data_IF_469120205253
#
_entry.id   IF_469120205253
#
_cell.length_a   1.000
_cell.length_b   1.000
_cell.length_c   1.000
_cell.angle_alpha   90.00
_cell.angle_beta   90.00
_cell.angle_gamma   90.00
#
_symmetry.space_group_name_H-M   'P 1'
#
loop_
_entity.id
_entity.type
_entity.pdbx_description
1 polymer ?
#
# COMPACT_ATOMS: atom_id res chain seq x y z
N UNK A 1 26.58 12.74 -1.26
CA UNK A 1 26.85 13.62 0.22
C UNK A 1 25.68 12.98 0.85
N UNK A 2 25.54 12.02 2.16
CA UNK A 2 24.89 11.60 2.98
C UNK A 2 24.20 12.07 3.96
N UNK A 3 23.20 13.06 3.95
CA UNK A 3 22.50 14.26 4.71
C UNK A 3 21.45 12.66 5.78
N UNK A 4 22.30 12.16 6.73
CA UNK A 4 21.20 11.66 7.41
C UNK A 4 20.22 12.64 7.99
N UNK A 5 19.01 12.93 7.64
CA UNK A 5 17.93 13.59 8.23
C UNK A 5 18.47 13.29 9.86
N UNK A 6 18.46 14.00 10.74
CA UNK A 6 19.05 14.37 11.88
C UNK A 6 17.33 14.41 12.44
N UNK A 7 16.91 12.96 13.08
CA UNK A 7 14.97 12.81 13.40
C UNK A 7 15.81 13.53 14.51
N UNK A 8 15.16 14.89 14.60
CA UNK A 8 15.51 16.10 15.89
C UNK A 8 14.46 15.49 16.94
N UNK A 9 14.52 13.91 17.43
CA UNK A 9 13.90 13.38 18.93
C UNK A 9 13.57 14.52 19.60
N UNK A 10 12.62 14.97 18.98
CA UNK A 10 11.68 16.91 19.90
C UNK A 10 11.71 15.43 20.84
N UNK A 11 11.36 15.30 22.25
CA UNK A 11 10.29 14.68 23.62
C UNK A 11 9.13 15.24 23.59
N UNK A 12 8.58 16.22 23.14
CA UNK A 12 6.90 16.12 22.61
C UNK A 12 6.91 15.49 21.70
N UNK A 13 7.44 14.64 20.86
CA UNK A 13 6.98 13.56 19.76
C UNK A 13 6.41 12.73 20.30
N UNK A 14 7.27 11.91 21.29
CA UNK A 14 6.98 10.84 21.77
C UNK A 14 6.06 11.08 22.84
N UNK A 15 5.74 12.34 23.30
CA UNK A 15 4.60 12.39 24.37
C UNK A 15 3.35 12.64 23.69
N UNK A 16 3.41 13.21 22.87
CA UNK A 16 2.08 13.31 21.23
C UNK A 16 1.69 11.71 20.48
N UNK A 17 2.92 11.23 21.03
CA UNK A 17 2.42 9.41 20.52
C UNK A 17 1.90 8.54 21.23
N UNK A 18 2.17 9.33 22.89
CA UNK A 18 1.87 8.35 24.41
C UNK A 18 0.39 8.61 23.88
N UNK A 19 0.40 10.33 24.10
CA UNK A 19 -1.08 10.71 24.01
C UNK A 19 -1.95 10.49 23.04
N UNK A 20 -1.72 10.21 22.06
CA UNK A 20 -2.40 9.85 20.97
C UNK A 20 -2.81 8.26 20.91
N UNK A 21 -1.86 7.30 21.46
CA UNK A 21 -2.17 6.12 22.11
C UNK A 21 -2.80 5.72 23.39
N UNK A 22 -3.19 6.70 24.02
CA UNK A 22 -3.61 6.56 25.15
C UNK A 22 -5.03 6.72 25.00
N UNK A 23 -5.50 8.04 23.96
CA UNK A 23 -6.72 8.45 23.13
C UNK A 23 -7.50 7.09 22.68
N UNK A 24 -7.00 6.28 21.61
CA UNK A 24 -7.22 5.21 21.13
C UNK A 24 -7.58 3.89 22.24
N UNK A 25 -6.73 3.62 23.11
CA UNK A 25 -7.15 2.97 23.86
C UNK A 25 -8.09 3.10 25.26
N UNK A 26 -8.12 4.45 25.78
CA UNK A 26 -9.60 5.08 25.92
C UNK A 26 -11.07 4.94 25.10
N UNK A 27 -10.78 5.07 23.53
CA UNK A 27 -11.86 4.96 23.14
C UNK A 27 -12.40 3.33 22.64
N UNK A 28 -11.31 2.42 22.93
CA UNK A 28 -11.57 1.06 22.85
C UNK A 28 -12.12 0.22 24.33
N UNK A 29 -11.94 0.83 25.02
CA UNK A 29 -12.19 0.34 26.49
C UNK A 29 -13.39 1.05 26.50
N UNK A 30 -13.72 2.38 26.22
CA UNK A 30 -14.71 2.97 26.50
C UNK A 30 -16.01 2.53 25.81
N UNK A 31 -15.67 2.13 24.74
CA UNK A 31 -16.45 1.10 23.77
C UNK A 31 -16.42 -0.14 24.37
N UNK A 32 -16.22 -0.87 24.85
CA UNK A 32 -16.31 -1.93 25.19
C UNK A 32 -17.11 -2.05 27.07
N UNK A 33 -17.03 -0.83 27.85
CA UNK A 33 -17.75 -0.68 28.91
C UNK A 33 -19.10 -0.44 28.61
N UNK A 34 -19.39 1.31 27.60
CA UNK A 34 -20.68 1.27 27.30
C UNK A 34 -21.20 0.49 26.14
N UNK A 35 -21.08 -0.98 26.36
CA UNK A 35 -21.82 -2.04 25.36
C UNK A 35 -23.42 -2.30 25.47
N UNK A 36 -23.89 -1.33 26.38
CA UNK A 36 -25.31 -1.52 27.08
C UNK A 36 -26.06 -0.40 26.60
N UNK A 37 -25.21 0.96 26.34
CA UNK A 37 -26.07 1.68 25.42
C UNK A 37 -26.60 2.10 24.05
N UNK A 38 -27.41 2.63 23.20
CA UNK A 38 -28.11 2.91 21.83
C UNK A 38 -26.23 3.12 21.03
N UNK A 39 -26.70 2.43 19.91
CA UNK A 39 -25.63 2.22 19.41
C UNK A 39 -24.74 3.83 18.53
N UNK A 40 -25.90 4.42 18.29
CA UNK A 40 -25.44 5.94 17.76
C UNK A 40 -24.52 6.65 18.51
N UNK A 41 -24.70 6.60 20.19
CA UNK A 41 -24.10 7.31 21.08
C UNK A 41 -22.52 7.20 20.60
N UNK A 42 -22.39 5.74 21.00
CA UNK A 42 -21.00 5.39 20.92
C UNK A 42 -20.38 5.19 19.19
N UNK A 43 -21.11 5.23 18.41
CA UNK A 43 -20.50 5.60 17.09
C UNK A 43 -19.79 7.44 17.05
N UNK A 44 -20.81 8.48 17.84
CA UNK A 44 -20.71 9.63 17.94
C UNK A 44 -19.26 9.95 18.73
N UNK A 45 -19.12 9.36 19.86
CA UNK A 45 -18.04 9.18 21.08
C UNK A 45 -16.86 9.30 20.60
N UNK A 46 -17.03 7.82 19.29
CA UNK A 46 -15.83 7.21 18.92
C UNK A 46 -15.36 8.16 17.64
N UNK A 47 -16.10 8.89 16.81
CA UNK A 47 -16.02 9.76 15.83
C UNK A 47 -14.98 10.50 16.54
N UNK A 48 -15.54 11.31 17.58
CA UNK A 48 -14.82 12.35 18.71
C UNK A 48 -13.75 11.97 18.72
N UNK A 49 -13.44 10.90 19.67
CA UNK A 49 -12.14 10.69 19.77
C UNK A 49 -11.35 10.40 18.78
N UNK A 50 -11.54 9.71 17.40
CA UNK A 50 -10.87 9.23 16.33
C UNK A 50 -10.45 10.45 15.83
N UNK A 51 -11.47 11.55 15.29
CA UNK A 51 -10.68 12.56 15.10
C UNK A 51 -9.84 13.79 15.73
N UNK A 52 -10.14 13.81 17.23
CA UNK A 52 -9.35 14.01 18.52
C UNK A 52 -7.99 13.57 18.17
N UNK A 53 -7.75 12.17 17.99
CA UNK A 53 -6.41 11.30 17.66
C UNK A 53 -5.35 11.10 16.64
N UNK A 54 -6.67 11.80 15.46
CA UNK A 54 -5.74 12.22 14.06
C UNK A 54 -4.98 13.60 14.01
N UNK A 55 -6.46 14.47 14.49
CA UNK A 55 -5.79 15.56 14.93
C UNK A 55 -4.30 15.96 15.57
N UNK A 56 -3.94 15.56 16.62
CA UNK A 56 -3.17 15.37 17.51
C UNK A 56 -2.14 14.44 16.79
N UNK A 57 -2.19 13.19 15.64
CA UNK A 57 -1.02 12.29 15.41
C UNK A 57 -0.31 13.32 14.15
N UNK A 58 -1.65 14.10 13.35
CA UNK A 58 -1.05 15.03 12.27
C UNK A 58 -0.27 16.57 12.91
N UNK A 59 -0.15 16.60 13.99
CA UNK A 59 0.68 17.60 14.55
C UNK A 59 2.05 16.60 15.41
N UNK A 60 2.01 15.84 15.04
CA UNK A 60 3.58 15.06 15.27
C UNK A 60 4.55 15.38 13.93
N UNK A 61 6.01 16.06 14.28
CA UNK A 61 6.83 15.78 13.35
C UNK A 61 6.71 14.74 12.50
N UNK A 62 6.64 13.28 12.20
CA UNK A 62 6.14 12.57 11.60
C UNK A 62 5.04 12.58 11.17
N UNK A 63 4.37 12.91 11.26
CA UNK A 63 2.14 13.15 10.41
C UNK A 63 2.75 14.46 9.75
N UNK A 64 3.99 15.33 10.26
CA UNK A 64 3.73 17.08 8.98
C UNK A 64 4.46 16.34 7.61
N UNK A 65 5.30 15.38 8.36
CA UNK A 65 6.65 14.68 7.08
C UNK A 65 5.90 13.81 6.06
N UNK A 66 4.74 13.07 7.25
CA UNK A 66 3.85 12.28 6.02
C UNK A 66 3.23 12.96 4.95
N UNK A 67 2.44 14.25 5.29
CA UNK A 67 1.59 15.25 4.46
C UNK A 67 2.36 16.24 3.84
N UNK A 68 3.64 16.47 3.98
CA UNK A 68 4.92 16.66 2.82
C UNK A 68 4.34 15.99 1.44
N UNK A 69 5.37 14.15 2.59
CA UNK A 69 5.46 13.51 1.22
C UNK A 69 4.24 13.23 0.47
N UNK A 70 2.63 13.00 1.05
CA UNK A 70 1.83 12.58 0.37
C UNK A 70 1.36 14.08 -0.94
N UNK A 71 1.92 15.20 -0.63
CA UNK A 71 1.65 16.16 -1.00
C UNK A 71 2.57 16.18 -2.17
N UNK A 72 3.50 15.73 -2.07
CA UNK A 72 4.75 14.92 -3.94
C UNK A 72 4.79 14.52 -3.98
N UNK A 73 4.17 13.15 -3.51
CA UNK A 73 3.51 11.99 -3.80
C UNK A 73 2.08 12.37 -4.63
N UNK A 74 1.25 13.45 -4.82
CA UNK A 74 0.20 13.68 -5.76
C UNK A 74 0.77 14.61 -6.65
N UNK A 75 2.04 15.52 -6.82
CA UNK A 75 2.47 15.98 -8.17
C UNK A 75 2.81 14.56 -8.77
N UNK A 76 3.73 13.92 -8.11
CA UNK A 76 4.78 12.79 -8.81
C UNK A 76 3.62 11.72 -9.88
N UNK A 77 2.03 12.04 -9.19
CA UNK A 77 1.36 10.99 -9.74
C UNK A 77 0.55 11.86 -11.18
N UNK A 78 1.18 12.83 -11.08
CA UNK A 78 0.68 13.78 -12.28
C UNK A 78 1.49 13.62 -13.17
N UNK A 79 2.64 13.20 -12.82
CA UNK A 79 3.49 13.76 -13.88
C UNK A 79 4.22 11.94 -14.62
N UNK A 80 3.31 10.45 -14.34
CA UNK A 80 2.93 9.58 -14.63
C UNK A 80 1.88 9.55 -15.83
N UNK A 81 2.62 9.74 -17.33
CA UNK A 81 1.63 9.57 -17.94
C UNK A 81 0.95 8.06 -18.28
N UNK A 82 0.05 8.53 -18.27
CA UNK A 82 -1.25 6.98 -18.45
C UNK A 82 -1.13 6.59 -19.92
N UNK A 83 -0.82 5.34 -20.33
CA UNK A 83 -0.37 5.33 -21.50
C UNK A 83 -2.14 5.11 -22.27
N UNK A 84 -2.00 5.67 -23.80
CA UNK A 84 -2.98 5.72 -24.47
C UNK A 84 -3.55 4.40 -24.46
N UNK A 85 -4.54 4.14 -25.09
CA UNK A 85 -5.14 2.22 -25.36
C UNK A 85 -4.40 2.06 -26.42
N UNK A 86 -3.93 2.69 -27.65
CA UNK A 86 -3.32 2.50 -28.45
C UNK A 86 -1.91 1.91 -27.53
N UNK A 87 -1.46 2.54 -27.02
CA UNK A 87 0.33 2.15 -26.62
C UNK A 87 0.02 0.66 -25.85
N UNK A 88 -0.98 0.51 -25.08
CA UNK A 88 -1.21 -0.78 -24.28
C UNK A 88 -1.53 -1.70 -24.99
N UNK A 89 -2.19 -1.75 -25.76
CA UNK A 89 -2.87 -2.59 -26.90
C UNK A 89 -1.36 -3.53 -27.97
N UNK A 90 -0.95 -1.97 -28.06
CA UNK A 90 0.85 -2.31 -29.12
C UNK A 90 1.33 -3.52 -27.94
N UNK A 91 1.60 -2.92 -27.14
CA UNK A 91 2.37 -3.73 -25.83
C UNK A 91 2.40 -4.93 -26.03
N UNK A 92 0.56 -5.22 -25.34
CA UNK A 92 0.04 -6.61 -25.04
C UNK A 92 0.26 -6.95 -25.90
N UNK A 93 -0.33 -7.03 -27.65
CA UNK A 93 0.36 -7.64 -28.74
C UNK A 93 1.81 -7.98 -28.85
N UNK A 94 2.47 -7.14 -28.33
CA UNK A 94 3.94 -8.12 -28.82
C UNK A 94 4.37 -9.08 -27.53
N UNK A 95 3.77 -8.39 -26.42
CA UNK A 95 4.03 -9.24 -25.73
C UNK A 95 3.41 -11.21 -25.75
N UNK A 96 2.23 -11.16 -26.29
CA UNK A 96 1.63 -12.23 -26.93
C UNK A 96 2.19 -13.09 -28.08
N UNK A 97 3.19 -12.04 -29.01
CA UNK A 97 3.46 -12.54 -30.41
C UNK A 97 4.65 -13.40 -29.64
N UNK A 98 5.48 -12.95 -28.80
CA UNK A 98 6.85 -13.41 -27.89
C UNK A 98 6.56 -14.85 -27.43
N UNK A 99 5.66 -14.90 -26.71
CA UNK A 99 5.04 -15.92 -26.20
C UNK A 99 4.38 -17.09 -26.54
N UNK A 100 3.54 -17.03 -27.93
CA UNK A 100 3.60 -17.62 -29.04
C UNK A 100 4.67 -18.48 -29.73
N UNK A 101 5.42 -17.39 -30.04
CA UNK A 101 6.59 -18.37 -30.35
C UNK A 101 7.45 -18.81 -29.45
N UNK A 102 7.69 -18.70 -28.39
CA UNK A 102 8.22 -19.66 -27.28
C UNK A 102 7.52 -20.64 -26.82
N UNK A 103 6.28 -20.30 -26.77
CA UNK A 103 5.36 -21.63 -27.15
C UNK A 103 5.06 -22.70 -27.93
N UNK A 104 5.44 -22.33 -29.18
CA UNK A 104 5.53 -23.10 -30.22
C UNK A 104 6.67 -23.86 -30.03
N UNK A 105 7.67 -22.99 -29.70
CA UNK A 105 9.17 -23.45 -29.88
C UNK A 105 9.49 -24.33 -29.23
N UNK A 106 9.01 -24.58 -27.82
CA UNK A 106 9.14 -25.40 -26.38
C UNK A 106 8.40 -26.51 -27.05
N UNK A 107 7.12 -26.53 -27.49
CA UNK A 107 5.92 -27.47 -27.77
C UNK A 107 6.80 -28.27 -28.99
N UNK A 108 7.56 -28.11 -29.99
CA UNK A 108 8.15 -28.97 -30.82
C UNK A 108 9.22 -29.49 -30.12
N UNK A 109 10.18 -28.51 -29.34
CA UNK A 109 11.10 -29.38 -28.87
C UNK A 109 10.59 -30.45 -27.78
N UNK A 110 9.57 -30.24 -27.65
CA UNK A 110 8.60 -31.37 -26.06
C UNK A 110 8.21 -32.69 -27.08
N UNK A 111 7.91 -32.25 -27.99
CA UNK A 111 7.49 -33.50 -29.34
C UNK A 111 8.53 -33.75 -29.64
N UNK A 112 9.22 -33.38 -29.90
CA UNK A 112 10.54 -34.01 -30.71
C UNK A 112 11.35 -34.90 -29.53
N UNK A 113 11.49 -34.63 -28.47
CA UNK A 113 12.45 -35.08 -27.58
C UNK A 113 11.74 -36.22 -26.78
N UNK A 114 9.99 -36.16 -26.64
CA UNK A 114 9.40 -37.35 -26.66
C UNK A 114 9.27 -38.70 -27.84
N UNK A 115 8.98 -38.11 -29.02
CA UNK A 115 9.07 -38.98 -30.26
C UNK A 115 10.19 -39.68 -30.02
N UNK A 116 11.82 -39.10 -29.79
CA UNK A 116 12.94 -39.83 -30.14
C UNK A 116 13.02 -40.64 -28.43
N UNK A 117 12.78 -40.35 -27.69
CA UNK A 117 12.62 -40.83 -26.09
C UNK A 117 11.86 -42.44 -26.53
N UNK A 118 10.21 -42.21 -27.11
CA UNK A 118 9.23 -43.23 -27.07
C UNK A 118 10.18 -44.30 -28.47
N UNK A 119 11.27 -43.90 -28.87
CA UNK A 119 11.89 -44.51 -29.66
C UNK A 119 12.77 -45.62 -29.12
N UNK A 120 13.12 -44.85 -28.33
CA UNK A 120 14.40 -45.61 -27.58
C UNK A 120 13.93 -46.45 -26.49
N UNK A 121 12.23 -46.13 -25.81
CA UNK A 121 11.79 -46.97 -24.66
C UNK A 121 10.97 -47.74 -24.95
N UNK A 122 10.22 -47.87 -26.58
CA UNK A 122 9.53 -48.80 -27.06
C UNK A 122 10.56 -49.73 -28.14
#
# INVERSE_FOLDING_TARGET
>A
MNAKAEVKDSRFDLIKWLLSAALVVVGVVGNQYFSAEPILYRVLVLLVIAVVAGFVALQTTRGQAFFVLAKEARVEIRKVVWPTRQETTQTTLIVVAVVLVMALLLWGLDSLLGWLVSLIVG
#
